data_IF_750662032212
#
_entry.id   IF_750662032212
#
_cell.length_a   1.000
_cell.length_b   1.000
_cell.length_c   1.000
_cell.angle_alpha   90.00
_cell.angle_beta   90.00
_cell.angle_gamma   90.00
#
_symmetry.space_group_name_H-M   'P 1'
#
loop_
_entity.id
_entity.type
_entity.pdbx_description
1 polymer ?
#
# COMPACT_ATOMS: atom_id res chain seq x y z
N UNK A 1 19.26 -17.72 26.20
CA UNK A 1 18.05 -16.90 26.71
C UNK A 1 16.82 -16.88 25.86
N UNK A 2 15.64 -17.41 26.50
CA UNK A 2 14.04 -17.83 25.75
C UNK A 2 13.42 -16.42 25.99
N UNK A 3 13.16 -15.58 24.96
CA UNK A 3 12.19 -14.36 25.34
C UNK A 3 10.56 -15.10 26.28
N UNK A 4 10.20 -14.47 27.04
CA UNK A 4 8.96 -15.21 27.39
C UNK A 4 7.71 -14.61 26.21
N UNK A 5 6.51 -15.39 26.83
CA UNK A 5 5.33 -15.90 25.55
C UNK A 5 4.72 -14.75 26.16
N UNK A 6 4.43 -13.93 25.10
CA UNK A 6 3.75 -12.89 25.10
C UNK A 6 1.95 -12.98 25.54
N UNK A 7 1.90 -12.55 26.38
CA UNK A 7 0.34 -12.64 26.91
C UNK A 7 -0.67 -11.88 25.89
N UNK A 8 -1.42 -12.34 25.26
CA UNK A 8 -2.69 -12.14 24.59
C UNK A 8 -3.28 -11.05 24.89
N UNK A 9 -3.18 -10.09 23.62
CA UNK A 9 -3.84 -8.47 24.20
C UNK A 9 -5.40 -8.59 24.69
N UNK A 10 -5.93 -8.44 26.08
CA UNK A 10 -7.12 -8.28 26.32
C UNK A 10 -7.81 -7.07 25.18
N UNK A 11 -8.20 -7.29 24.23
CA UNK A 11 -9.00 -6.50 23.55
C UNK A 11 -10.59 -6.14 23.39
N UNK A 12 -11.50 -5.52 24.12
CA UNK A 12 -12.54 -5.62 24.01
C UNK A 12 -12.99 -5.21 22.30
N UNK A 13 -14.10 -6.52 21.83
CA UNK A 13 -14.64 -6.19 20.90
C UNK A 13 -14.89 -5.31 20.37
N UNK A 14 -14.10 -4.26 20.05
CA UNK A 14 -14.96 -2.94 19.70
C UNK A 14 -15.71 -3.01 18.42
N UNK A 15 -17.09 -2.48 19.29
CA UNK A 15 -18.92 -2.54 18.37
C UNK A 15 -18.15 -2.15 16.95
N UNK A 16 -19.02 -2.82 15.77
CA UNK A 16 -18.73 -2.25 14.49
C UNK A 16 -19.12 -1.11 14.31
N UNK A 17 -18.58 -0.14 14.44
CA UNK A 17 -19.03 1.07 13.47
C UNK A 17 -19.12 1.06 12.25
N UNK A 18 -20.39 0.19 11.86
CA UNK A 18 -20.93 0.22 10.42
C UNK A 18 -21.21 1.45 9.66
N UNK A 19 -21.29 2.61 10.21
CA UNK A 19 -21.98 3.81 9.64
C UNK A 19 -20.69 4.92 9.53
N UNK A 20 -19.73 4.94 10.46
CA UNK A 20 -18.76 5.98 9.97
C UNK A 20 -17.83 6.10 9.42
N UNK A 21 -18.61 6.99 7.52
CA UNK A 21 -17.96 7.32 6.35
C UNK A 21 -16.33 8.24 6.85
N UNK A 22 -15.27 7.78 6.44
CA UNK A 22 -14.07 8.66 6.76
C UNK A 22 -14.38 10.07 5.79
N UNK A 23 -13.56 10.75 5.89
CA UNK A 23 -13.73 12.41 5.68
C UNK A 23 -13.18 12.55 4.09
N UNK A 24 -14.14 13.22 3.67
CA UNK A 24 -14.36 13.21 1.90
C UNK A 24 -12.95 13.67 1.68
N UNK A 25 -12.00 14.65 2.35
CA UNK A 25 -10.31 15.07 2.23
C UNK A 25 -9.68 13.71 2.35
N UNK A 26 -9.76 12.88 3.29
CA UNK A 26 -9.37 11.52 3.41
C UNK A 26 -9.46 10.54 2.60
N UNK A 27 -10.90 10.67 1.73
CA UNK A 27 -11.44 9.62 0.74
C UNK A 27 -11.01 10.18 -0.51
N UNK A 28 -10.41 11.68 -0.71
CA UNK A 28 -9.79 12.13 -1.82
C UNK A 28 -8.54 11.79 -1.64
N UNK A 29 -7.91 11.92 -0.63
CA UNK A 29 -6.31 11.38 -0.34
C UNK A 29 -5.91 9.99 -1.04
N UNK A 30 -7.09 8.75 -0.50
CA UNK A 30 -7.05 7.86 -1.15
C UNK A 30 -7.12 7.38 -2.57
N UNK A 31 -8.26 8.21 -3.26
CA UNK A 31 -8.30 8.17 -4.60
C UNK A 31 -7.02 9.11 -5.77
N UNK A 32 -6.63 9.89 -4.79
CA UNK A 32 -5.38 10.16 -5.52
C UNK A 32 -4.06 9.39 -5.39
N UNK A 33 -3.95 8.29 -4.12
CA UNK A 33 -3.27 7.60 -4.11
C UNK A 33 -2.98 6.65 -5.43
N UNK A 34 -3.82 5.83 -5.03
CA UNK A 34 -4.89 4.97 -6.07
C UNK A 34 -4.64 5.16 -7.54
N UNK A 35 -5.12 6.26 -7.79
CA UNK A 35 -4.90 6.99 -9.01
C UNK A 35 -3.36 7.35 -9.84
N UNK A 36 -2.22 7.33 -8.61
CA UNK A 36 -1.25 7.57 -8.83
C UNK A 36 -0.01 6.05 -9.31
N UNK A 37 -0.35 5.33 -8.46
CA UNK A 37 -0.03 4.18 -8.09
C UNK A 37 -0.62 3.56 -9.61
N UNK A 38 -1.83 3.61 -9.67
CA UNK A 38 -2.31 2.93 -10.82
C UNK A 38 -1.51 3.66 -12.40
N UNK A 39 -1.28 4.98 -12.53
CA UNK A 39 -0.73 4.87 -13.50
C UNK A 39 0.58 4.92 -14.07
N UNK A 40 1.64 5.44 -12.51
CA UNK A 40 3.17 4.77 -12.65
C UNK A 40 2.88 3.48 -13.27
N UNK A 41 2.21 2.28 -12.65
CA UNK A 41 2.07 0.60 -12.80
C UNK A 41 1.67 0.44 -14.65
N UNK A 42 0.77 1.69 -15.18
CA UNK A 42 0.59 1.06 -16.66
C UNK A 42 2.03 2.20 -17.34
N UNK A 43 2.15 2.89 -16.66
CA UNK A 43 3.64 3.12 -17.67
C UNK A 43 4.48 1.92 -17.51
N UNK A 44 5.10 1.79 -16.41
CA UNK A 44 6.04 0.73 -16.14
C UNK A 44 5.38 -0.45 -16.96
N UNK A 45 4.63 -0.92 -17.05
CA UNK A 45 3.63 -2.06 -18.22
C UNK A 45 4.52 -1.47 -19.55
N UNK A 46 4.01 0.13 -20.34
CA UNK A 46 4.30 0.58 -21.33
C UNK A 46 6.34 0.76 -21.48
N UNK A 47 6.50 0.95 -20.57
CA UNK A 47 8.07 0.91 -20.38
C UNK A 47 8.74 -0.85 -20.46
N UNK A 48 8.08 -1.42 -20.32
CA UNK A 48 8.48 -3.24 -20.45
C UNK A 48 8.32 -3.90 -21.49
N UNK A 49 7.22 -3.24 -22.01
CA UNK A 49 6.98 -3.88 -23.35
C UNK A 49 7.51 -2.85 -24.91
N UNK A 50 8.28 -1.81 -24.01
CA UNK A 50 9.18 -1.05 -25.18
C UNK A 50 10.96 -1.70 -24.97
N UNK A 51 10.61 -2.80 -23.69
CA UNK A 51 12.34 -2.93 -23.74
C UNK A 51 13.20 -2.51 -22.70
N UNK A 52 12.21 -1.19 -22.52
CA UNK A 52 12.86 -0.26 -21.40
C UNK A 52 13.27 -0.64 -19.85
N UNK A 53 12.52 -1.14 -19.71
CA UNK A 53 12.65 -2.51 -18.35
C UNK A 53 13.10 -3.81 -18.92
N UNK A 54 14.04 -4.72 -18.10
CA UNK A 54 14.86 -5.40 -18.57
C UNK A 54 14.47 -6.62 -17.29
N UNK A 55 14.49 -8.00 -17.61
CA UNK A 55 14.16 -8.93 -16.02
C UNK A 55 12.68 -9.12 -15.93
N UNK A 56 12.21 -8.66 -14.57
CA UNK A 56 10.60 -9.56 -14.35
C UNK A 56 10.02 -8.11 -13.93
N UNK A 57 9.12 -7.67 -14.46
CA UNK A 57 7.98 -6.45 -13.91
C UNK A 57 6.75 -6.54 -13.25
N UNK A 58 6.51 -6.76 -12.10
CA UNK A 58 5.23 -6.90 -11.56
C UNK A 58 4.76 -6.35 -10.80
N UNK A 59 3.03 -6.19 -11.50
CA UNK A 59 2.78 -4.68 -11.40
C UNK A 59 1.28 -4.68 -10.58
N UNK A 60 1.26 -3.83 -9.57
CA UNK A 60 0.08 -3.79 -9.04
C UNK A 60 -1.64 -3.28 -9.33
N UNK A 61 -1.65 -3.56 -10.17
CA UNK A 61 -2.70 -2.95 -11.55
C UNK A 61 -3.93 -3.77 -11.02
N UNK A 62 -4.33 -3.22 -10.06
CA UNK A 62 -5.99 -3.89 -9.48
C UNK A 62 -5.83 -4.30 -8.05
N UNK A 63 -4.79 -3.76 -7.94
CA UNK A 63 -4.41 -4.39 -6.56
C UNK A 63 -4.72 -2.65 -5.44
N UNK A 64 -4.51 -1.73 -6.09
CA UNK A 64 -4.76 -0.24 -5.56
C UNK A 64 -4.96 -0.11 -4.17
N UNK A 65 -6.64 -0.62 -4.24
CA UNK A 65 -6.98 -0.17 -3.02
C UNK A 65 -6.60 -1.00 -1.50
N UNK A 66 -5.98 -2.14 -1.78
CA UNK A 66 -5.34 -3.20 -0.66
C UNK A 66 -3.62 -1.99 -0.58
N UNK A 67 -2.93 -2.05 -1.05
CA UNK A 67 -1.74 -1.29 -0.96
C UNK A 67 -2.06 0.53 -0.43
N UNK A 68 -2.81 1.36 -0.67
CA UNK A 68 -3.68 2.53 -0.25
C UNK A 68 -4.47 1.94 0.85
N UNK A 69 -5.23 1.23 1.54
CA UNK A 69 -5.74 0.41 2.58
C UNK A 69 -4.90 0.36 3.82
N UNK A 70 -3.94 -0.71 3.09
CA UNK A 70 -3.25 -1.28 4.17
C UNK A 70 -2.17 -0.23 4.67
N UNK A 71 -1.62 0.58 4.10
CA UNK A 71 -0.85 1.70 3.97
C UNK A 71 -1.24 2.97 4.80
N UNK A 72 -2.35 3.27 5.05
CA UNK A 72 -2.84 4.01 5.70
C UNK A 72 -3.39 3.60 7.09
N UNK A 73 -3.47 2.62 7.12
CA UNK A 73 -3.60 1.83 8.70
C UNK A 73 -2.35 1.46 9.29
N UNK A 74 -1.14 1.71 9.00
CA UNK A 74 0.35 2.01 9.47
C UNK A 74 0.84 3.07 9.94
N UNK A 75 0.80 3.04 10.93
CA UNK A 75 2.13 4.38 11.95
C UNK A 75 3.86 4.27 10.87
N UNK A 76 3.80 5.59 11.38
CA UNK A 76 5.14 5.83 10.40
C UNK A 76 6.17 4.87 11.34
N UNK A 77 6.45 4.38 12.32
CA UNK A 77 7.21 3.80 13.00
C UNK A 77 7.12 1.73 12.75
N UNK A 78 5.75 1.55 12.21
CA UNK A 78 6.09 0.08 11.72
C UNK A 78 6.44 -0.44 10.63
N UNK A 79 7.37 -1.20 10.27
CA UNK A 79 7.90 -2.22 9.36
C UNK A 79 6.55 -2.81 8.40
N UNK A 80 6.92 -2.67 6.73
CA UNK A 80 6.14 -3.08 5.92
C UNK A 80 6.82 -4.15 5.12
N UNK A 81 6.69 -5.17 4.87
CA UNK A 81 7.47 -6.34 4.73
C UNK A 81 6.44 -6.80 3.05
N UNK A 82 7.33 -6.90 2.31
CA UNK A 82 6.40 -7.64 1.08
C UNK A 82 7.00 -8.40 0.21
N UNK A 83 6.76 -8.91 -0.93
CA UNK A 83 6.90 -9.61 -2.06
C UNK A 83 7.66 -8.97 -3.07
N UNK A 84 7.58 -9.66 -4.48
CA UNK A 84 7.90 -9.17 -5.36
C UNK A 84 6.95 -8.33 -6.77
N UNK A 85 5.85 -7.60 -5.48
CA UNK A 85 5.15 -6.77 -6.53
C UNK A 85 4.82 -5.46 -5.66
N UNK A 86 5.95 -5.53 -5.49
CA UNK A 86 5.55 -3.91 -3.91
C UNK A 86 6.25 -2.35 -4.76
N UNK A 87 5.81 -1.74 -6.30
CA UNK A 87 5.78 -0.68 -6.32
C UNK A 87 4.73 0.14 -5.42
N UNK A 88 3.56 -0.16 -6.09
CA UNK A 88 2.88 0.56 -5.30
C UNK A 88 2.92 0.72 -3.59
N UNK A 89 3.66 -0.40 -2.84
CA UNK A 89 3.51 0.41 -1.10
C UNK A 89 5.23 1.02 -1.24
N UNK A 90 5.88 0.97 -1.83
CA UNK A 90 6.94 1.67 -2.17
C UNK A 90 6.36 3.30 -2.69
N UNK A 91 5.39 3.62 -3.58
CA UNK A 91 4.62 4.51 -3.87
C UNK A 91 4.43 5.30 -2.46
N UNK A 92 3.17 4.42 -1.91
CA UNK A 92 2.77 5.08 -0.98
C UNK A 92 3.34 5.28 0.30
N UNK A 93 4.59 4.73 0.83
CA UNK A 93 5.53 5.18 2.02
C UNK A 93 6.79 5.83 1.53
N UNK A 94 6.17 7.20 0.18
CA UNK A 94 6.76 8.20 0.05
C UNK A 94 7.68 7.78 -0.83
N UNK A 95 8.00 6.76 -1.82
CA UNK A 95 8.82 6.94 -2.69
C UNK A 95 9.08 7.84 -4.24
N UNK A 96 9.46 8.99 -4.86
CA UNK A 96 8.89 9.69 -5.69
C UNK A 96 9.38 9.19 -7.14
N UNK A 97 7.86 8.59 -7.85
CA UNK A 97 8.21 8.58 -9.20
C UNK A 97 9.28 9.47 -10.27
N UNK A 98 10.59 9.10 -10.69
CA UNK A 98 11.48 10.23 -11.47
C UNK A 98 12.23 10.45 -10.96
N UNK A 99 12.72 9.92 -9.84
CA UNK A 99 14.35 10.29 -8.96
C UNK A 99 15.09 9.42 -9.36
#
# INVERSE_FOLDING_TARGET
>A
MAEPPREPASGSAATSDRGRSEDADVLRRYYRQMMVIRVFEQRAAEMYTKAKIGGYCHLNLGEEATVVGLTAALRAGDYLFTTYREHGYALARGAEPGR
#
